data_IF_663507402907
#
_entry.id   IF_663507402907
#
_cell.length_a   1.000
_cell.length_b   1.000
_cell.length_c   1.000
_cell.angle_alpha   90.00
_cell.angle_beta   90.00
_cell.angle_gamma   90.00
#
_symmetry.space_group_name_H-M   'P 1'
#
loop_
_entity.id
_entity.type
_entity.pdbx_description
1 polymer ?
#
# COMPACT_ATOMS: atom_id res chain seq x y z
N UNK A 1 -9.03 -10.89 -22.61
CA UNK A 1 -9.06 -10.25 -21.14
C UNK A 1 -9.60 -10.95 -20.34
N UNK A 2 -9.51 -12.25 -19.17
CA UNK A 2 -10.33 -12.51 -18.20
C UNK A 2 -9.70 -12.16 -16.73
N UNK A 3 -11.03 -12.18 -16.03
CA UNK A 3 -10.23 -12.22 -14.20
C UNK A 3 -10.05 -13.30 -13.52
N UNK A 4 -8.89 -13.51 -13.38
CA UNK A 4 -8.46 -14.62 -12.56
C UNK A 4 -8.49 -14.43 -11.10
N UNK A 5 -9.39 -15.05 -10.38
CA UNK A 5 -9.48 -14.57 -8.96
C UNK A 5 -9.15 -16.25 -8.09
N UNK A 6 -8.28 -15.96 -7.43
CA UNK A 6 -7.19 -17.17 -6.58
C UNK A 6 -8.46 -17.39 -5.55
N UNK A 7 -8.32 -18.71 -5.00
CA UNK A 7 -8.98 -19.75 -4.77
C UNK A 7 -8.91 -20.87 -3.99
N UNK A 8 -9.16 -21.63 -3.34
CA UNK A 8 -8.54 -22.96 -2.18
C UNK A 8 -9.75 -23.89 -2.09
N UNK A 9 -9.45 -24.90 -2.94
CA UNK A 9 -10.76 -26.11 -2.61
C UNK A 9 -11.96 -25.49 -3.14
N UNK A 10 -11.86 -24.96 -4.11
CA UNK A 10 -13.18 -23.97 -5.06
C UNK A 10 -13.59 -23.31 -4.54
N UNK A 11 -13.47 -23.12 -3.32
CA UNK A 11 -13.57 -21.72 -2.51
C UNK A 11 -13.30 -20.42 -2.70
N UNK A 12 -13.62 -18.96 -1.93
CA UNK A 12 -12.75 -17.70 -2.43
C UNK A 12 -11.88 -17.80 -1.17
N UNK A 13 -10.69 -17.72 -0.94
CA UNK A 13 -9.88 -17.66 0.25
C UNK A 13 -10.05 -16.43 0.88
N UNK A 14 -10.83 -15.26 0.80
CA UNK A 14 -11.18 -14.09 1.70
C UNK A 14 -12.34 -13.39 1.31
N UNK A 15 -13.01 -12.39 2.21
CA UNK A 15 -13.76 -11.34 1.09
C UNK A 15 -12.82 -10.62 0.26
N UNK A 16 -11.89 -10.04 0.34
CA UNK A 16 -10.90 -9.48 -0.98
C UNK A 16 -11.35 -10.25 -2.15
N UNK A 17 -11.04 -11.37 -2.41
CA UNK A 17 -11.62 -12.60 -3.48
C UNK A 17 -12.88 -12.28 -4.08
N UNK A 18 -13.63 -12.69 -2.82
CA UNK A 18 -14.79 -12.33 -3.35
C UNK A 18 -15.56 -11.38 -3.85
N UNK A 19 -15.01 -10.22 -3.26
CA UNK A 19 -15.14 -9.07 -3.43
C UNK A 19 -15.06 -8.07 -5.00
N UNK A 20 -13.73 -8.86 -5.33
CA UNK A 20 -13.38 -8.60 -6.56
C UNK A 20 -13.97 -9.69 -7.76
N UNK A 21 -14.03 -10.46 -7.38
CA UNK A 21 -14.70 -11.43 -8.22
C UNK A 21 -16.42 -11.24 -8.48
N UNK A 22 -16.97 -11.07 -7.51
CA UNK A 22 -18.48 -10.21 -7.68
C UNK A 22 -18.68 -8.76 -8.82
N UNK A 23 -17.48 -8.04 -8.58
CA UNK A 23 -17.23 -6.86 -9.29
C UNK A 23 -16.86 -6.98 -10.54
N UNK A 24 -16.08 -8.04 -10.74
CA UNK A 24 -15.93 -8.32 -12.39
C UNK A 24 -17.35 -8.96 -12.90
N UNK A 25 -18.07 -9.57 -12.24
CA UNK A 25 -18.54 -10.86 -12.76
C UNK A 25 -19.96 -9.49 -12.96
N UNK A 26 -20.49 -8.65 -11.91
CA UNK A 26 -21.60 -7.85 -12.30
C UNK A 26 -20.85 -6.24 -13.60
N UNK A 27 -19.38 -6.66 -13.93
CA UNK A 27 -19.33 -5.49 -15.00
C UNK A 27 -19.38 -6.46 -16.38
N UNK A 28 -20.09 -7.72 -16.21
CA UNK A 28 -19.71 -8.64 -17.37
C UNK A 28 -18.41 -9.36 -18.20
N UNK A 29 -17.48 -9.44 -17.21
CA UNK A 29 -16.00 -10.23 -17.40
C UNK A 29 -15.84 -11.47 -17.02
N UNK A 30 -15.41 -12.40 -18.02
CA UNK A 30 -15.22 -13.70 -17.82
C UNK A 30 -14.60 -14.22 -16.59
N UNK A 31 -14.84 -14.64 -15.57
CA UNK A 31 -14.00 -15.05 -13.98
C UNK A 31 -13.87 -16.43 -13.81
N UNK A 32 -12.45 -16.63 -13.73
CA UNK A 32 -11.75 -18.23 -13.84
C UNK A 32 -11.16 -18.33 -12.81
N UNK A 33 -11.56 -19.45 -11.50
CA UNK A 33 -10.66 -19.53 -10.64
C UNK A 33 -9.54 -20.02 -10.69
N UNK A 34 -8.57 -19.77 -9.67
CA UNK A 34 -7.54 -20.34 -9.50
C UNK A 34 -6.59 -20.71 -8.41
N UNK A 35 -5.78 -21.73 -7.91
CA UNK A 35 -5.10 -22.31 -6.21
C UNK A 35 -4.07 -21.81 -6.80
N UNK A 36 -2.89 -21.78 -7.87
CA UNK A 36 -1.38 -21.50 -7.29
C UNK A 36 -0.75 -20.97 -8.77
N UNK A 37 0.35 -20.55 -8.43
CA UNK A 37 0.81 -20.15 -9.73
C UNK A 37 0.70 -20.35 -10.79
N UNK A 38 0.97 -21.90 -11.17
CA UNK A 38 1.36 -22.21 -12.19
C UNK A 38 0.05 -22.07 -13.43
N UNK A 39 -1.03 -22.42 -12.46
CA UNK A 39 -1.91 -21.60 -12.91
C UNK A 39 -2.52 -20.44 -14.21
N UNK A 40 -1.60 -20.28 -13.65
CA UNK A 40 -1.19 -18.93 -14.20
C UNK A 40 -0.39 -18.58 -16.01
N UNK A 41 0.29 -19.53 -15.87
CA UNK A 41 1.66 -19.86 -16.94
C UNK A 41 1.13 -19.49 -18.20
N UNK A 42 -0.12 -19.52 -19.06
CA UNK A 42 -0.11 -19.93 -19.96
C UNK A 42 -1.21 -18.58 -20.16
N UNK A 43 -1.27 -17.53 -19.14
CA UNK A 43 -2.21 -16.03 -19.38
C UNK A 43 -1.60 -15.00 -20.29
N UNK A 44 -2.43 -14.60 -20.75
CA UNK A 44 -2.27 -13.10 -21.63
C UNK A 44 -1.62 -11.69 -20.33
N UNK A 45 -1.30 -10.89 -20.91
CA UNK A 45 -0.63 -9.64 -20.11
C UNK A 45 -1.95 -8.48 -19.83
N UNK A 46 -2.74 -8.67 -20.28
CA UNK A 46 -3.68 -8.08 -20.28
C UNK A 46 -4.46 -8.74 -19.04
N UNK A 47 -4.64 -9.91 -18.83
CA UNK A 47 -5.59 -10.66 -17.85
C UNK A 47 -5.20 -10.14 -16.60
N UNK A 48 -6.06 -9.86 -16.32
CA UNK A 48 -6.65 -9.32 -14.16
C UNK A 48 -6.39 -10.89 -13.81
N UNK A 49 -5.27 -10.55 -12.40
CA UNK A 49 -5.02 -11.24 -11.28
C UNK A 49 -5.53 -10.87 -10.14
N UNK A 50 -6.29 -11.13 -9.32
CA UNK A 50 -6.59 -11.26 -7.71
C UNK A 50 -6.15 -12.50 -7.14
N UNK A 51 -5.42 -11.85 -6.22
CA UNK A 51 -4.82 -13.10 -5.43
C UNK A 51 -3.44 -12.51 -4.30
N UNK A 52 -3.24 -13.33 -3.59
CA UNK A 52 -2.39 -12.58 -1.95
C UNK A 52 -1.12 -12.20 -3.05
N UNK A 53 -0.37 -11.38 -1.95
CA UNK A 53 0.92 -10.43 -2.53
C UNK A 53 1.86 -11.52 -3.27
N UNK A 54 1.98 -12.93 -2.68
CA UNK A 54 2.96 -13.38 -3.42
C UNK A 54 2.63 -14.04 -4.70
N UNK A 55 1.64 -14.67 -4.87
CA UNK A 55 1.02 -14.82 -6.19
C UNK A 55 1.29 -14.13 -7.47
N UNK A 56 0.53 -12.50 -6.82
CA UNK A 56 0.57 -11.17 -7.52
C UNK A 56 2.24 -10.83 -8.19
N UNK A 57 2.83 -11.15 -7.16
CA UNK A 57 4.31 -10.61 -7.32
C UNK A 57 4.73 -11.77 -8.22
N UNK A 58 4.91 -13.12 -8.01
CA UNK A 58 5.30 -14.08 -8.44
C UNK A 58 5.00 -13.64 -10.82
N UNK A 59 3.72 -13.91 -10.71
CA UNK A 59 3.03 -13.25 -12.08
C UNK A 59 3.64 -12.00 -12.47
N UNK A 60 3.70 -11.15 -11.79
CA UNK A 60 4.40 -9.73 -12.24
C UNK A 60 5.65 -10.04 -12.34
N UNK A 61 6.56 -10.64 -12.25
CA UNK A 61 7.80 -11.08 -12.24
C UNK A 61 7.89 -12.05 -13.61
N UNK A 62 7.20 -12.95 -13.87
CA UNK A 62 6.93 -13.74 -15.05
C UNK A 62 6.63 -12.34 -16.40
N UNK A 63 6.31 -11.49 -16.28
CA UNK A 63 5.91 -10.21 -17.13
C UNK A 63 6.54 -9.01 -17.03
N UNK A 64 7.66 -9.38 -16.67
CA UNK A 64 9.27 -8.55 -16.64
C UNK A 64 9.14 -7.49 -15.59
N UNK A 65 8.25 -7.02 -14.78
CA UNK A 65 7.63 -6.07 -14.09
C UNK A 65 8.42 -6.11 -12.89
N UNK A 66 9.11 -5.40 -12.35
CA UNK A 66 9.62 -5.00 -10.66
C UNK A 66 8.64 -4.82 -10.12
N UNK A 67 8.67 -5.49 -8.84
CA UNK A 67 8.01 -6.25 -7.95
C UNK A 67 8.58 -5.49 -6.23
N UNK A 68 9.92 -4.91 -6.58
CA UNK A 68 10.39 -4.17 -5.07
C UNK A 68 9.70 -3.83 -4.15
N UNK A 69 10.11 -3.61 -2.67
CA UNK A 69 9.26 -2.91 -2.23
C UNK A 69 9.33 -1.46 -2.05
N UNK A 70 8.10 -0.89 -2.63
CA UNK A 70 8.17 0.49 -2.22
C UNK A 70 8.18 1.45 -0.70
N UNK A 71 9.17 1.36 -0.29
CA UNK A 71 9.23 2.44 1.00
C UNK A 71 9.23 4.15 0.21
N UNK A 72 8.30 4.48 1.04
CA UNK A 72 8.69 6.42 1.20
C UNK A 72 9.13 6.60 0.13
N UNK A 73 8.63 6.62 -1.11
CA UNK A 73 8.99 7.50 -2.61
C UNK A 73 9.50 8.53 -2.48
N UNK A 74 10.51 8.63 -2.97
CA UNK A 74 11.03 10.28 -2.59
C UNK A 74 10.11 11.55 -3.26
N UNK A 75 9.30 10.52 -4.10
CA UNK A 75 8.20 11.88 -4.34
C UNK A 75 7.33 12.87 -2.99
N UNK A 76 6.62 11.45 -2.11
CA UNK A 76 6.13 11.70 -1.04
C UNK A 76 6.91 12.18 0.10
N UNK A 77 8.57 12.04 0.41
CA UNK A 77 9.31 12.71 1.35
C UNK A 77 8.84 14.31 1.55
N UNK A 78 8.61 15.10 1.30
CA UNK A 78 7.99 16.01 1.39
C UNK A 78 6.94 16.37 2.32
N UNK A 79 5.81 15.26 1.92
CA UNK A 79 4.99 15.25 2.83
C UNK A 79 4.66 14.43 3.93
N UNK A 80 5.75 13.97 4.63
CA UNK A 80 5.87 13.05 5.41
C UNK A 80 6.21 13.91 7.19
N UNK A 81 6.75 15.00 7.11
CA UNK A 81 6.47 15.95 8.12
C UNK A 81 7.71 15.42 9.59
N UNK A 82 8.63 14.55 9.03
CA UNK A 82 9.36 14.16 9.74
C UNK A 82 11.00 13.69 9.26
N UNK A 83 11.74 13.65 9.93
CA UNK A 83 12.93 12.96 9.16
C UNK A 83 13.08 11.31 9.24
N UNK A 84 13.47 10.99 8.05
CA UNK A 84 13.53 9.65 7.72
C UNK A 84 14.75 9.13 7.27
N UNK A 85 15.74 7.96 7.58
CA UNK A 85 17.04 7.40 7.19
C UNK A 85 16.74 6.24 7.15
N UNK A 86 17.95 5.52 6.56
CA UNK A 86 18.52 3.89 6.94
C UNK A 86 19.35 4.03 7.45
N UNK A 87 19.33 2.54 8.07
CA UNK A 87 20.45 2.13 9.05
C UNK A 87 20.33 0.53 9.22
N UNK A 88 20.89 -0.44 9.87
CA UNK A 88 20.39 -1.32 10.37
C UNK A 88 19.81 -1.64 11.62
N UNK A 89 20.14 -2.83 12.25
CA UNK A 89 18.47 -3.42 13.28
C UNK A 89 20.26 -3.52 14.50
N UNK A 90 20.95 -3.51 14.01
CA UNK A 90 22.18 -3.97 15.51
C UNK A 90 22.41 -2.31 15.79
N UNK A 91 22.72 -1.60 14.62
CA UNK A 91 23.00 -0.08 14.91
C UNK A 91 22.02 0.73 15.69
N UNK A 92 20.46 0.58 15.60
CA UNK A 92 19.72 1.14 16.52
C UNK A 92 19.95 0.54 17.61
N UNK A 93 20.05 -0.59 18.01
CA UNK A 93 20.04 -1.29 19.04
C UNK A 93 21.32 -0.94 19.85
N UNK A 94 22.41 -0.63 19.38
CA UNK A 94 23.83 0.42 19.92
C UNK A 94 23.57 1.76 19.98
N UNK A 95 22.49 2.62 19.40
CA UNK A 95 22.43 4.28 19.32
C UNK A 95 21.10 4.52 20.12
N UNK A 96 20.04 3.26 20.11
CA UNK A 96 18.49 4.04 21.12
C UNK A 96 18.52 4.62 22.05
N UNK A 97 20.26 4.78 23.21
CA UNK A 97 19.97 5.39 24.70
C UNK A 97 19.64 6.32 24.59
N UNK A 98 19.59 7.01 23.48
CA UNK A 98 19.57 8.95 23.55
C UNK A 98 18.05 9.55 23.27
N UNK A 99 17.66 8.74 22.21
CA UNK A 99 15.80 9.50 22.18
C UNK A 99 15.19 8.35 21.49
N UNK A 100 13.51 8.08 21.95
CA UNK A 100 12.94 7.19 21.36
C UNK A 100 12.53 7.55 19.79
N UNK A 101 13.18 6.07 19.08
CA UNK A 101 12.53 6.10 17.23
C UNK A 101 11.75 5.20 16.94
N UNK A 102 11.41 5.81 15.72
CA UNK A 102 10.17 4.41 15.38
C UNK A 102 10.91 4.15 14.06
N UNK A 103 11.37 2.44 14.32
CA UNK A 103 11.67 1.76 13.74
C UNK A 103 11.00 0.52 12.76
N UNK A 104 11.35 0.74 11.21
CA UNK A 104 10.34 -0.52 10.56
C UNK A 104 11.59 -1.08 9.64
N UNK A 105 10.98 -2.48 9.40
CA UNK A 105 12.38 -3.08 8.53
C UNK A 105 11.98 -2.76 6.88
N UNK A 106 12.89 -2.09 6.38
CA UNK A 106 13.14 -2.52 4.86
C UNK A 106 12.22 -3.46 4.25
N UNK A 107 12.35 -4.65 4.04
CA UNK A 107 12.04 -5.95 3.95
C UNK A 107 10.49 -6.06 4.59
N UNK A 108 9.50 -6.05 3.47
CA UNK A 108 8.06 -6.44 4.42
C UNK A 108 7.73 -7.32 4.91
N UNK A 109 6.61 -7.20 5.81
CA UNK A 109 6.06 -8.29 6.85
C UNK A 109 7.21 -9.00 7.77
N UNK A 110 8.42 -8.55 7.76
CA UNK A 110 9.45 -9.00 8.85
C UNK A 110 8.90 -8.88 10.24
N UNK A 111 8.41 -7.59 10.52
CA UNK A 111 7.25 -7.13 11.64
C UNK A 111 6.98 -5.55 11.23
N UNK A 112 5.75 -5.74 12.19
CA UNK A 112 5.16 -4.14 12.28
C UNK A 112 6.09 -2.92 13.00
N UNK A 113 6.21 -2.09 12.11
CA UNK A 113 7.03 -0.92 12.74
C UNK A 113 6.14 -0.03 13.74
N UNK A 114 7.65 0.12 14.99
CA UNK A 114 7.17 0.29 16.52
C UNK A 114 7.87 1.51 16.54
N UNK A 115 7.60 2.12 17.69
CA UNK A 115 8.38 2.91 18.48
C UNK A 115 9.23 2.17 19.29
N UNK A 116 10.57 2.65 19.84
CA UNK A 116 12.02 1.83 19.93
C UNK A 116 12.67 2.83 21.15
N UNK A 117 12.51 2.78 22.84
CA UNK A 117 12.52 3.54 23.59
C UNK A 117 13.87 3.19 24.22
N UNK A 118 14.21 1.93 24.11
CA UNK A 118 14.98 1.06 24.78
C UNK A 118 15.40 -0.05 23.92
N UNK A 119 16.07 -0.88 23.62
CA UNK A 119 16.95 -2.64 23.30
C UNK A 119 15.78 -3.04 23.72
N UNK A 120 14.92 -3.31 24.93
CA UNK A 120 13.77 -4.32 25.45
C UNK A 120 12.64 -4.24 23.93
N UNK A 121 12.70 -2.47 23.72
CA UNK A 121 11.77 -2.57 22.05
C UNK A 121 11.90 -3.49 21.16
N UNK A 122 13.28 -3.97 21.45
CA UNK A 122 13.51 -4.64 19.94
C UNK A 122 13.30 -6.39 19.99
N UNK A 123 13.02 -6.68 21.75
CA UNK A 123 12.95 -8.07 22.03
C UNK A 123 12.02 -8.37 21.36
N UNK A 124 11.62 -9.79 20.36
CA UNK A 124 10.52 -10.09 20.16
C UNK A 124 10.26 -10.33 18.46
N UNK A 125 10.89 -8.69 17.63
CA UNK A 125 10.79 -8.93 16.78
C UNK A 125 11.52 -9.45 15.67
N UNK A 126 11.55 -10.79 15.91
CA UNK A 126 12.73 -11.77 14.68
C UNK A 126 14.17 -10.64 14.69
N UNK A 127 14.41 -10.20 15.56
CA UNK A 127 16.02 -9.11 15.29
C UNK A 127 17.13 -10.01 15.61
N UNK A 128 17.21 -11.75 16.61
CA UNK A 128 18.06 -11.99 16.85
C UNK A 128 19.27 -12.89 15.44
N UNK A 129 20.28 -12.35 15.65
CA UNK A 129 21.32 -13.07 14.69
C UNK A 129 21.44 -12.92 13.24
N UNK A 130 20.59 -11.84 12.88
CA UNK A 130 20.53 -10.93 11.60
C UNK A 130 20.61 -9.50 11.63
N UNK A 131 21.56 -8.87 11.34
CA UNK A 131 21.31 -7.42 10.82
C UNK A 131 21.39 -7.08 9.89
N UNK A 132 19.85 -6.61 9.36
CA UNK A 132 19.44 -6.12 8.17
C UNK A 132 18.76 -4.33 7.73
N UNK A 133 18.79 -4.16 6.72
CA UNK A 133 18.19 -2.73 6.57
C UNK A 133 16.84 -2.68 7.38
N UNK A 134 16.96 -1.53 8.31
CA UNK A 134 15.74 -0.76 8.61
C UNK A 134 15.50 0.46 8.30
N UNK A 135 14.30 1.33 8.16
CA UNK A 135 13.87 2.69 8.33
C UNK A 135 13.67 3.15 9.88
N UNK A 136 14.88 4.09 10.40
CA UNK A 136 14.55 5.23 10.80
C UNK A 136 13.67 6.19 10.78
N UNK A 137 12.80 6.99 11.95
CA UNK A 137 12.12 7.74 11.64
C UNK A 137 12.11 8.65 12.99
N UNK A 138 12.39 10.08 12.85
CA UNK A 138 11.78 10.83 14.29
C UNK A 138 9.91 10.13 15.10
N UNK A 139 10.07 10.14 16.31
CA UNK A 139 8.57 9.48 16.34
C UNK A 139 7.70 11.36 16.51
N UNK A 140 6.68 10.73 16.09
CA UNK A 140 5.30 11.75 15.61
C UNK A 140 4.26 10.69 16.71
N UNK A 141 3.82 11.64 17.08
CA UNK A 141 2.19 11.53 18.19
C UNK A 141 1.25 11.38 16.91
N UNK A 142 0.57 10.27 16.39
CA UNK A 142 -0.54 10.50 15.00
C UNK A 142 -1.93 10.18 15.89
N UNK A 143 -2.30 11.51 16.00
CA UNK A 143 -3.65 12.07 16.90
C UNK A 143 -5.17 11.09 15.99
N UNK A 144 -4.85 11.31 14.63
CA UNK A 144 -6.06 10.16 13.95
C UNK A 144 -5.09 9.89 12.24
N UNK A 145 -5.07 8.50 11.81
CA UNK A 145 -5.05 8.36 10.82
C UNK A 145 -5.96 8.05 9.74
N UNK A 146 -5.94 8.57 8.25
CA UNK A 146 -6.25 8.61 7.64
C UNK A 146 -5.80 7.90 6.57
N UNK A 147 -6.85 6.51 5.47
CA UNK A 147 -6.82 6.21 4.33
C UNK A 147 -6.67 6.91 3.13
N UNK A 148 -6.30 7.09 2.42
CA UNK A 148 -6.69 8.00 0.98
C UNK A 148 -6.17 6.84 -0.19
N UNK A 149 -7.67 6.43 -0.87
CA UNK A 149 -7.75 5.85 -2.21
C UNK A 149 -7.86 6.88 -3.24
N UNK A 150 -7.01 6.42 -4.00
CA UNK A 150 -6.65 7.53 -5.40
C UNK A 150 -6.58 6.33 -6.42
N UNK A 151 -7.28 7.12 -7.71
CA UNK A 151 -7.19 6.45 -8.81
C UNK A 151 -7.06 7.35 -10.38
N UNK A 152 -6.42 7.70 -10.78
CA UNK A 152 -5.75 8.42 -12.05
C UNK A 152 -5.93 9.86 -11.87
N UNK A 153 -5.35 9.63 -11.03
CA UNK A 153 -4.45 11.36 -10.34
C UNK A 153 -5.89 12.18 -9.47
N UNK A 154 -7.03 11.92 -9.31
CA UNK A 154 -8.08 11.99 -8.13
C UNK A 154 -8.39 11.17 -7.51
N UNK A 155 -8.12 12.03 -5.80
CA UNK A 155 -8.68 10.84 -4.63
C UNK A 155 -10.66 10.96 -4.92
N UNK A 156 -10.46 9.20 -4.76
CA UNK A 156 -11.76 8.96 -4.95
C UNK A 156 -12.19 8.73 -3.11
N UNK A 157 -11.65 8.39 -2.37
CA UNK A 157 -12.50 8.50 -0.89
C UNK A 157 -11.17 8.16 0.12
N UNK A 158 -11.78 8.70 0.98
CA UNK A 158 -11.08 9.50 2.90
C UNK A 158 -11.50 8.49 3.73
N UNK A 159 -10.84 7.76 4.13
CA UNK A 159 -11.98 6.94 5.55
C UNK A 159 -10.93 7.10 6.80
N UNK A 160 -10.95 7.45 7.67
CA UNK A 160 -10.83 7.03 9.16
C UNK A 160 -10.25 5.14 9.12
N UNK A 161 -9.05 5.63 9.73
CA UNK A 161 -8.19 4.29 10.09
C UNK A 161 -8.43 4.01 11.33
N UNK A 162 -7.77 4.99 11.73
CA UNK A 162 -7.35 5.05 13.26
C UNK A 162 -7.24 6.28 14.50
N UNK A 163 -7.53 6.15 15.90
CA UNK A 163 -7.74 7.63 16.33
C UNK A 163 -8.56 8.00 16.40
N UNK A 164 -8.24 9.44 16.78
CA UNK A 164 -9.85 10.41 17.22
C UNK A 164 -10.31 11.11 15.79
N UNK A 165 -11.73 10.10 15.72
CA UNK A 165 -12.37 10.46 14.67
C UNK A 165 -13.12 11.79 14.06
N UNK A 166 -12.92 12.82 15.12
CA UNK A 166 -13.38 14.11 15.35
C UNK A 166 -12.44 15.07 14.91
N UNK A 167 -10.97 14.47 14.39
CA UNK A 167 -9.91 15.18 13.60
C UNK A 167 -10.00 14.31 12.34
N UNK A 168 -10.51 15.36 11.51
CA UNK A 168 -10.47 15.42 10.06
C UNK A 168 -8.76 15.80 9.33
N UNK A 169 -8.63 15.47 8.71
CA UNK A 169 -6.89 15.55 7.50
C UNK A 169 -7.21 17.22 7.58
N UNK A 170 -6.12 17.36 7.56
CA UNK A 170 -5.47 18.76 7.51
C UNK A 170 -6.00 19.55 5.62
N UNK A 171 -7.31 20.14 5.56
CA UNK A 171 -7.66 20.77 4.10
C UNK A 171 -6.56 20.82 3.31
N UNK A 172 -5.31 21.81 3.45
CA UNK A 172 -4.30 21.98 3.00
C UNK A 172 -3.35 20.88 2.23
N UNK A 173 -3.81 19.72 3.51
CA UNK A 173 -2.47 18.47 2.92
C UNK A 173 -3.02 17.42 2.00
N UNK A 174 -4.38 17.42 1.49
CA UNK A 174 -4.94 16.40 0.49
C UNK A 174 -5.56 17.36 -0.96
N UNK A 175 -5.87 18.30 -0.82
CA UNK A 175 -6.57 18.98 -1.87
C UNK A 175 -6.07 19.82 -3.10
N UNK A 176 -4.60 20.25 -2.33
CA UNK A 176 -3.93 21.04 -3.17
C UNK A 176 -2.50 20.20 -3.60
N UNK A 177 -2.23 19.37 -2.81
CA UNK A 177 -1.04 18.59 -2.55
C UNK A 177 -0.77 17.13 -3.70
N UNK A 178 -1.70 16.33 -3.46
CA UNK A 178 -2.51 15.28 -4.20
C UNK A 178 -2.17 15.98 -5.91
N UNK A 179 -2.85 16.95 -6.40
CA UNK A 179 -2.70 16.85 -7.73
C UNK A 179 -1.05 17.84 -8.48
N UNK A 180 -0.40 18.31 -7.66
CA UNK A 180 0.97 18.27 -7.82
C UNK A 180 1.68 16.63 -7.85
N UNK A 181 1.33 15.91 -6.94
CA UNK A 181 1.97 14.15 -6.41
C UNK A 181 1.55 13.53 -8.12
N UNK A 182 0.41 13.53 -8.84
CA UNK A 182 0.28 12.92 -9.56
C UNK A 182 0.69 13.17 -11.14
N UNK A 183 0.70 15.17 -11.20
CA UNK A 183 1.29 15.28 -12.52
C UNK A 183 2.91 14.91 -12.25
N UNK A 184 3.74 14.31 -11.70
CA UNK A 184 5.37 13.54 -11.56
C UNK A 184 4.93 11.85 -11.90
N UNK A 185 4.05 11.28 -12.16
CA UNK A 185 4.01 9.64 -12.05
C UNK A 185 3.88 9.69 -13.57
N UNK A 186 5.19 8.39 -13.97
CA UNK A 186 5.68 8.31 -15.17
C UNK A 186 4.27 7.51 -16.17
N UNK A 187 3.57 7.88 -16.55
CA UNK A 187 2.63 6.96 -17.13
C UNK A 187 1.12 7.79 -16.92
N UNK A 188 0.93 9.47 -16.57
CA UNK A 188 0.03 9.66 -16.18
C UNK A 188 -0.49 10.51 -17.97
N UNK A 189 -1.90 10.12 -18.43
CA UNK A 189 -2.25 10.77 -19.51
C UNK A 189 -2.21 11.96 -19.58
N UNK A 190 -2.26 12.77 -20.53
CA UNK A 190 -2.37 14.31 -20.69
C UNK A 190 -4.23 14.64 -20.28
N UNK A 191 -4.40 15.70 -19.56
CA UNK A 191 -5.75 15.63 -18.99
C UNK A 191 -6.09 16.17 -19.75
N UNK A 192 -6.76 15.93 -20.87
CA UNK A 192 -7.39 16.61 -21.63
C UNK A 192 -9.18 16.50 -21.12
N UNK A 193 -10.01 16.91 -20.28
CA UNK A 193 -11.29 16.49 -19.97
C UNK A 193 -11.74 17.59 -18.93
N UNK A 194 -12.65 18.45 -20.27
CA UNK A 194 -13.28 19.29 -19.79
C UNK A 194 -14.01 19.37 -18.48
N UNK A 195 -14.42 19.79 -17.59
CA UNK A 195 -15.37 18.91 -16.41
C UNK A 195 -16.90 19.20 -17.01
N UNK A 196 -18.14 18.22 -17.65
CA UNK A 196 -18.98 17.84 -17.37
C UNK A 196 -19.33 18.12 -15.69
N UNK A 197 -20.47 18.85 -15.48
CA UNK A 197 -20.98 18.55 -14.48
C UNK A 197 -22.22 17.88 -14.33
N UNK A 198 -22.30 17.06 -12.88
CA UNK A 198 -23.26 15.98 -12.94
C UNK A 198 -24.07 16.38 -12.09
N UNK A 199 -25.60 16.99 -12.55
CA UNK A 199 -27.02 17.45 -11.80
C UNK A 199 -26.62 16.36 -10.42
N UNK A 200 -27.81 16.99 -9.83
CA UNK A 200 -28.27 16.36 -8.36
C UNK A 200 -29.31 14.85 -8.80
N UNK A 201 -28.71 13.58 -8.37
CA UNK A 201 -29.65 12.72 -8.51
C UNK A 201 -29.88 12.53 -6.90
N UNK A 202 -31.60 13.26 -6.65
CA UNK A 202 -32.35 12.59 -5.43
C UNK A 202 -32.42 10.80 -5.02
N UNK A 203 -32.19 10.60 -3.81
CA UNK A 203 -32.49 9.16 -3.22
C UNK A 203 -34.17 8.99 -3.27
N UNK A 204 -34.45 8.09 -3.85
CA UNK A 204 -35.46 7.27 -3.43
C UNK A 204 -35.35 5.83 -3.19
#
# INVERSE_FOLDING_TARGET
MKAYIQSGNGMFRGVSQYTAWLGFKNMGFETVLFETVDDLNTREREDVVVGGLGVVRARLRTLGVDTSEINYPEELCLFLGRRLWKTTIDHVNTEVSSCPLFVKPVEGKRFTGCVVASTKGLIGKGCCGKDFSVICSEVVDFVSEYRCFAKYGGILDVRHYRGDWSKAPSRGSSSRRLPRMTARWPGTPPTSASPRTAGPYSWR
#
